data_IF_195589592925
#
_entry.id   IF_195589592925
#
_cell.length_a   1.000
_cell.length_b   1.000
_cell.length_c   1.000
_cell.angle_alpha   90.00
_cell.angle_beta   90.00
_cell.angle_gamma   90.00
#
_symmetry.space_group_name_H-M   'P 1'
#
loop_
_entity.id
_entity.type
_entity.pdbx_description
1 polymer ?
#
# COMPACT_ATOMS: atom_id res chain seq x y z
N UNK A 1 -17.16 36.75 -55.42
CA UNK A 1 -16.17 36.08 -54.45
C UNK A 1 -16.57 36.06 -53.56
N UNK A 2 -17.31 34.90 -53.63
CA UNK A 2 -18.16 34.07 -52.30
C UNK A 2 -17.28 33.37 -51.10
N UNK A 3 -16.68 34.13 -50.27
CA UNK A 3 -16.18 33.97 -49.09
C UNK A 3 -17.21 33.53 -47.97
N UNK A 4 -18.07 31.93 -48.41
CA UNK A 4 -19.42 31.68 -47.96
C UNK A 4 -18.83 31.86 -46.08
N UNK A 5 -19.76 32.27 -45.45
CA UNK A 5 -19.68 32.89 -44.41
C UNK A 5 -18.85 31.40 -43.42
N UNK A 6 -18.36 30.68 -43.26
CA UNK A 6 -17.62 29.96 -42.70
C UNK A 6 -17.78 30.24 -41.01
N UNK A 7 -17.88 29.62 -40.18
CA UNK A 7 -17.49 30.18 -38.80
C UNK A 7 -16.52 29.22 -38.73
N UNK A 8 -15.54 29.80 -37.88
CA UNK A 8 -14.17 28.76 -36.88
C UNK A 8 -14.55 28.64 -35.51
N UNK A 9 -15.03 27.89 -34.87
CA UNK A 9 -15.42 27.63 -34.01
C UNK A 9 -13.90 27.08 -33.02
N UNK A 10 -13.58 28.15 -31.58
CA UNK A 10 -12.54 28.23 -31.28
C UNK A 10 -12.98 27.73 -29.48
N UNK A 11 -12.70 26.51 -29.17
CA UNK A 11 -13.01 26.20 -27.67
C UNK A 11 -12.32 26.73 -26.63
N UNK A 12 -11.13 27.40 -26.90
CA UNK A 12 -10.48 28.49 -25.83
C UNK A 12 -11.00 29.42 -25.79
N UNK A 13 -11.53 30.29 -27.09
CA UNK A 13 -12.11 31.50 -27.32
C UNK A 13 -13.35 31.68 -27.39
N UNK A 14 -14.21 32.00 -26.94
CA UNK A 14 -15.54 32.13 -26.90
C UNK A 14 -15.28 32.98 -28.38
N UNK A 15 -16.07 32.60 -29.28
CA UNK A 15 -16.03 33.18 -30.42
C UNK A 15 -17.74 34.46 -30.46
N UNK A 16 -17.44 34.95 -30.15
CA UNK A 16 -18.47 36.18 -30.69
C UNK A 16 -18.60 36.92 -31.67
N UNK A 17 -18.92 36.23 -32.96
CA UNK A 17 -18.53 37.27 -33.95
C UNK A 17 -20.19 37.99 -34.16
N UNK A 18 -20.06 39.13 -34.73
CA UNK A 18 -21.66 39.67 -34.79
C UNK A 18 -22.52 39.15 -35.50
N UNK A 19 -22.42 38.29 -35.68
CA UNK A 19 -23.46 36.68 -36.64
C UNK A 19 -23.56 35.83 -35.62
N UNK A 20 -23.05 35.25 -34.75
CA UNK A 20 -23.34 34.41 -34.14
C UNK A 20 -23.42 34.26 -32.56
N UNK A 21 -24.69 33.77 -31.76
CA UNK A 21 -24.79 34.31 -30.47
C UNK A 21 -24.37 32.84 -29.54
N UNK A 22 -23.66 33.42 -28.92
CA UNK A 22 -22.95 31.94 -27.68
C UNK A 22 -23.81 32.31 -26.47
N UNK A 23 -24.98 31.05 -26.44
CA UNK A 23 -25.26 30.98 -25.26
C UNK A 23 -24.45 29.77 -24.26
N UNK A 24 -23.93 29.43 -23.18
CA UNK A 24 -23.72 28.66 -22.08
C UNK A 24 -24.71 28.16 -20.99
N UNK A 25 -24.92 27.04 -20.79
CA UNK A 25 -26.22 26.43 -20.47
C UNK A 25 -25.43 25.42 -19.51
N UNK A 26 -25.83 25.35 -18.23
CA UNK A 26 -25.60 23.97 -16.95
C UNK A 26 -26.50 22.69 -17.58
N UNK A 27 -25.79 22.00 -17.70
CA UNK A 27 -26.49 20.33 -18.25
C UNK A 27 -26.27 19.52 -17.46
N UNK A 28 -27.68 19.40 -16.68
CA UNK A 28 -27.69 17.92 -15.35
C UNK A 28 -26.32 18.51 -14.27
N UNK A 29 -26.48 19.39 -13.83
CA UNK A 29 -25.23 20.15 -12.85
C UNK A 29 -23.80 19.77 -13.27
N UNK A 30 -23.40 18.92 -13.66
CA UNK A 30 -22.16 18.49 -13.66
C UNK A 30 -21.37 18.81 -15.01
N UNK A 31 -22.59 18.50 -16.16
CA UNK A 31 -22.18 19.23 -17.60
C UNK A 31 -22.54 20.66 -17.74
N UNK A 32 -22.19 21.26 -18.70
CA UNK A 32 -22.21 22.59 -19.48
C UNK A 32 -22.24 22.19 -20.98
N UNK A 33 -23.31 22.94 -21.62
CA UNK A 33 -23.89 22.64 -22.90
C UNK A 33 -23.40 24.58 -23.45
N UNK A 34 -22.49 24.97 -24.71
CA UNK A 34 -22.25 26.38 -24.75
C UNK A 34 -22.80 25.96 -26.58
N UNK A 35 -23.61 26.61 -26.71
CA UNK A 35 -24.33 26.20 -28.04
C UNK A 35 -24.18 27.65 -28.77
N UNK A 36 -24.05 27.47 -29.88
CA UNK A 36 -23.33 28.71 -30.90
C UNK A 36 -24.34 28.04 -32.06
N UNK A 37 -25.19 29.52 -32.55
CA UNK A 37 -26.35 29.99 -32.62
C UNK A 37 -26.60 30.94 -33.91
N UNK A 38 -26.82 31.19 -34.92
CA UNK A 38 -27.07 32.50 -36.22
C UNK A 38 -27.74 33.19 -35.52
N UNK A 39 -27.46 34.50 -35.46
CA UNK A 39 -28.60 35.74 -34.93
C UNK A 39 -29.53 35.99 -35.99
N UNK A 40 -29.91 36.15 -37.11
CA UNK A 40 -31.06 35.62 -37.82
C UNK A 40 -31.57 34.71 -38.18
N UNK A 41 -30.98 33.47 -37.64
CA UNK A 41 -31.56 32.07 -37.33
C UNK A 41 -30.95 31.31 -38.89
N UNK A 42 -30.71 31.98 -39.85
CA UNK A 42 -30.61 30.84 -41.22
C UNK A 42 -29.08 29.96 -40.90
N UNK A 43 -29.03 29.09 -41.85
CA UNK A 43 -28.43 28.31 -41.62
C UNK A 43 -26.80 28.98 -41.68
N UNK A 44 -25.30 27.92 -41.21
CA UNK A 44 -24.27 28.62 -41.49
C UNK A 44 -23.26 27.41 -41.61
N UNK A 45 -22.17 27.45 -42.44
CA UNK A 45 -21.28 26.44 -42.15
C UNK A 45 -19.75 26.74 -41.40
N UNK A 46 -19.72 25.85 -40.87
CA UNK A 46 -18.36 25.44 -40.04
C UNK A 46 -17.19 24.99 -40.79
N UNK A 47 -16.28 26.02 -40.76
CA UNK A 47 -14.89 25.94 -41.47
C UNK A 47 -13.59 25.23 -41.10
N UNK A 48 -13.80 25.45 -39.67
CA UNK A 48 -12.98 24.71 -38.60
C UNK A 48 -13.27 24.86 -37.42
N UNK A 49 -12.28 23.74 -36.70
CA UNK A 49 -13.18 23.56 -35.00
C UNK A 49 -11.67 23.20 -34.70
N UNK A 50 -11.33 24.01 -33.24
CA UNK A 50 -9.91 23.92 -32.68
C UNK A 50 -10.33 23.26 -31.35
N UNK A 51 -8.97 22.94 -30.56
CA UNK A 51 -9.20 23.05 -29.28
C UNK A 51 -8.01 23.48 -28.36
N UNK A 52 -7.76 23.40 -27.23
CA UNK A 52 -6.85 24.43 -26.77
C UNK A 52 -5.40 23.81 -26.70
N UNK A 53 -5.08 22.93 -27.47
CA UNK A 53 -3.76 22.41 -27.80
C UNK A 53 -3.77 21.28 -29.16
N UNK A 54 -5.15 21.14 -30.06
CA UNK A 54 -4.93 20.44 -30.69
C UNK A 54 -6.23 20.77 -31.72
N UNK A 55 -6.29 20.82 -33.01
CA UNK A 55 -6.94 20.52 -34.57
C UNK A 55 -7.54 19.36 -34.45
N UNK A 56 -9.31 19.60 -34.19
CA UNK A 56 -9.62 18.56 -34.56
C UNK A 56 -10.18 18.25 -36.29
N UNK A 57 -10.31 16.63 -36.38
CA UNK A 57 -11.11 15.98 -37.60
C UNK A 57 -12.40 16.07 -38.10
N UNK A 58 -12.18 16.49 -38.83
CA UNK A 58 -13.55 16.95 -39.89
C UNK A 58 -14.39 15.66 -40.78
N UNK A 59 -13.21 15.27 -41.07
CA UNK A 59 -13.68 14.01 -42.24
C UNK A 59 -15.24 13.29 -41.68
N UNK A 60 -15.29 13.01 -40.33
CA UNK A 60 -16.42 12.54 -39.96
C UNK A 60 -18.05 13.28 -39.72
N UNK A 61 -17.50 14.65 -40.33
CA UNK A 61 -19.08 15.31 -39.59
C UNK A 61 -19.56 16.47 -40.50
N UNK A 62 -20.52 16.01 -40.66
CA UNK A 62 -21.72 17.03 -41.75
C UNK A 62 -21.78 18.43 -41.21
N UNK A 63 -20.65 19.21 -41.40
CA UNK A 63 -20.83 20.64 -41.13
C UNK A 63 -21.48 21.69 -42.24
N UNK A 64 -22.04 20.66 -43.20
CA UNK A 64 -23.05 22.30 -43.98
C UNK A 64 -25.07 22.23 -43.26
N UNK A 65 -25.20 23.09 -43.50
CA UNK A 65 -26.55 23.58 -43.32
C UNK A 65 -26.76 23.63 -41.84
N UNK A 66 -26.21 23.97 -41.18
CA UNK A 66 -25.90 24.10 -39.65
C UNK A 66 -26.86 25.59 -39.34
N UNK A 67 -27.65 24.69 -38.21
CA UNK A 67 -28.69 25.89 -37.45
C UNK A 67 -27.94 26.38 -35.93
N UNK A 68 -27.56 25.02 -35.59
CA UNK A 68 -26.75 25.36 -33.80
C UNK A 68 -25.93 23.85 -33.65
N UNK A 69 -25.02 24.35 -33.10
CA UNK A 69 -23.93 23.38 -32.49
C UNK A 69 -23.68 23.34 -31.16
N UNK A 70 -24.14 22.58 -30.57
CA UNK A 70 -24.10 22.86 -28.80
C UNK A 70 -22.98 21.64 -28.47
N UNK A 71 -21.90 21.60 -27.75
CA UNK A 71 -20.67 21.56 -27.37
C UNK A 71 -20.98 20.98 -26.17
N UNK A 72 -20.73 20.07 -25.60
CA UNK A 72 -21.10 19.48 -24.10
C UNK A 72 -19.25 18.98 -23.15
N UNK A 73 -19.03 19.80 -22.23
CA UNK A 73 -18.02 19.99 -21.24
C UNK A 73 -18.30 19.47 -19.80
N UNK A 74 -16.99 19.24 -19.31
CA UNK A 74 -17.23 18.79 -17.72
C UNK A 74 -16.98 19.68 -16.97
N UNK A 75 -17.98 19.65 -15.58
CA UNK A 75 -17.34 20.67 -15.20
C UNK A 75 -15.51 20.90 -14.53
N UNK A 76 -15.23 21.92 -14.42
CA UNK A 76 -13.83 22.13 -14.76
C UNK A 76 -13.08 22.20 -15.60
N UNK A 77 -13.27 21.72 -16.46
CA UNK A 77 -12.81 21.75 -18.10
C UNK A 77 -13.32 21.96 -18.87
N UNK A 78 -12.98 22.61 -19.86
CA UNK A 78 -13.34 23.40 -21.42
C UNK A 78 -13.02 22.13 -22.06
N UNK A 79 -12.20 21.58 -22.12
CA UNK A 79 -12.15 20.02 -23.59
C UNK A 79 -13.38 20.06 -23.56
N UNK A 80 -14.22 19.78 -24.90
CA UNK A 80 -15.12 19.00 -25.55
C UNK A 80 -14.99 17.33 -25.61
N UNK A 81 -16.14 17.12 -24.85
CA UNK A 81 -15.97 15.35 -25.29
C UNK A 81 -17.25 15.33 -26.18
N UNK A 82 -18.73 15.69 -25.90
CA UNK A 82 -19.47 15.37 -26.95
C UNK A 82 -19.84 16.75 -27.51
N UNK A 83 -20.33 16.44 -29.23
CA UNK A 83 -21.25 17.79 -30.08
C UNK A 83 -22.17 16.93 -30.59
N UNK A 84 -22.82 18.24 -30.35
CA UNK A 84 -24.81 17.99 -31.57
C UNK A 84 -24.89 19.14 -32.40
N UNK A 85 -25.22 18.61 -33.59
CA UNK A 85 -25.47 19.60 -35.00
C UNK A 85 -26.60 19.37 -35.12
N UNK A 86 -27.21 20.98 -34.90
CA UNK A 86 -28.81 20.75 -35.77
C UNK A 86 -28.62 21.04 -36.93
N UNK A 87 -29.49 20.93 -37.56
CA UNK A 87 -29.35 20.85 -39.39
C UNK A 87 -30.36 21.51 -39.42
N UNK A 88 -30.81 22.46 -40.74
CA UNK A 88 -31.67 23.00 -40.98
C UNK A 88 -33.53 22.26 -40.99
N UNK A 89 -33.03 21.42 -41.94
CA UNK A 89 -34.30 20.25 -41.75
C UNK A 89 -34.84 19.96 -40.04
N UNK A 90 -34.34 20.45 -38.87
CA UNK A 90 -34.85 19.86 -37.60
C UNK A 90 -33.92 18.35 -37.08
N UNK A 91 -33.09 18.05 -37.72
CA UNK A 91 -32.39 16.58 -37.87
C UNK A 91 -30.99 17.17 -36.32
N UNK A 92 -30.81 16.38 -35.16
CA UNK A 92 -29.72 16.50 -34.40
C UNK A 92 -29.11 15.30 -34.65
N UNK A 93 -27.83 15.38 -34.90
CA UNK A 93 -26.83 14.26 -34.86
C UNK A 93 -25.67 15.05 -33.83
N UNK A 94 -25.36 13.40 -32.83
CA UNK A 94 -24.71 13.88 -31.67
C UNK A 94 -23.18 12.75 -32.10
N UNK A 95 -21.98 13.14 -31.68
CA UNK A 95 -21.00 12.70 -31.58
C UNK A 95 -20.10 13.16 -30.57
N UNK A 96 -19.23 11.96 -30.14
CA UNK A 96 -18.41 11.82 -28.93
C UNK A 96 -16.95 12.08 -29.45
N UNK A 97 -16.23 12.27 -28.46
CA UNK A 97 -14.48 11.76 -27.73
C UNK A 97 -14.58 11.04 -27.00
N UNK A 98 -14.21 9.70 -27.27
CA UNK A 98 -13.76 8.67 -26.43
C UNK A 98 -12.40 8.57 -25.52
N UNK A 99 -11.94 9.42 -25.83
CA UNK A 99 -10.53 9.81 -25.50
C UNK A 99 -9.92 10.87 -25.70
N UNK A 100 -8.70 11.62 -25.35
CA UNK A 100 -8.02 12.69 -24.73
C UNK A 100 -6.85 13.10 -26.20
N UNK A 101 -6.68 10.96 -26.58
CA UNK A 101 -5.83 11.51 -27.30
C UNK A 101 -6.42 11.15 -28.59
N UNK A 102 -7.42 11.27 -28.83
CA UNK A 102 -8.28 11.12 -30.11
C UNK A 102 -8.79 12.56 -30.65
N UNK A 103 -8.49 12.66 -32.11
CA UNK A 103 -9.17 13.88 -32.33
C UNK A 103 -10.05 13.47 -33.50
N UNK A 104 -11.01 12.66 -33.43
CA UNK A 104 -11.55 12.30 -34.46
C UNK A 104 -12.56 12.03 -33.54
N UNK A 105 -14.39 12.32 -34.44
CA UNK A 105 -15.46 12.60 -33.40
C UNK A 105 -16.00 11.09 -34.33
N UNK A 106 -16.87 10.41 -33.48
CA UNK A 106 -17.71 9.16 -33.66
C UNK A 106 -19.02 9.37 -33.01
N UNK A 107 -19.76 9.22 -34.23
CA UNK A 107 -21.45 9.22 -34.14
C UNK A 107 -21.93 8.20 -32.74
N UNK A 108 -22.78 8.85 -32.27
CA UNK A 108 -23.69 8.49 -31.20
C UNK A 108 -25.15 8.08 -31.80
N UNK A 109 -24.96 6.71 -32.01
CA UNK A 109 -26.16 6.11 -33.12
C UNK A 109 -27.54 6.28 -32.34
N UNK A 110 -27.05 6.35 -30.49
CA UNK A 110 -28.42 5.67 -29.65
C UNK A 110 -29.38 7.22 -29.54
N UNK A 111 -28.68 8.22 -29.97
CA UNK A 111 -29.40 9.56 -29.77
C UNK A 111 -30.10 10.19 -31.14
N UNK A 112 -30.49 9.72 -32.29
CA UNK A 112 -30.47 9.93 -33.53
C UNK A 112 -32.02 9.16 -33.84
N UNK A 113 -32.70 10.22 -34.08
CA UNK A 113 -34.01 9.75 -34.54
C UNK A 113 -35.25 9.17 -33.47
N UNK A 114 -35.15 10.16 -32.04
CA UNK A 114 -36.21 9.67 -31.12
C UNK A 114 -36.60 10.48 -30.74
N UNK A 115 -38.07 10.64 -30.14
CA UNK A 115 -38.80 11.99 -29.68
C UNK A 115 -37.98 12.32 -28.36
N UNK A 116 -38.52 13.60 -28.40
CA UNK A 116 -38.02 14.99 -27.55
C UNK A 116 -37.53 14.68 -25.51
N UNK A 117 -38.91 13.97 -25.15
CA UNK A 117 -38.55 13.45 -24.11
C UNK A 117 -37.88 12.45 -23.38
N UNK A 118 -37.55 11.35 -24.59
CA UNK A 118 -37.08 10.13 -24.70
C UNK A 118 -35.05 11.12 -24.45
N UNK A 119 -35.37 12.33 -25.63
CA UNK A 119 -33.88 12.42 -25.87
C UNK A 119 -32.99 12.43 -24.91
N UNK A 120 -33.78 13.40 -23.75
CA UNK A 120 -33.04 14.13 -22.34
C UNK A 120 -32.36 13.33 -21.58
N UNK A 121 -33.24 12.14 -21.20
CA UNK A 121 -32.33 10.39 -21.02
C UNK A 121 -31.72 10.16 -21.15
N UNK A 122 -31.59 9.55 -22.54
CA UNK A 122 -30.55 9.11 -23.22
C UNK A 122 -29.23 9.79 -23.21
N UNK A 123 -29.49 11.07 -23.28
CA UNK A 123 -28.29 12.37 -23.26
C UNK A 123 -27.50 12.22 -22.32
N UNK A 124 -28.07 12.40 -21.03
CA UNK A 124 -27.58 12.25 -20.14
C UNK A 124 -26.41 10.73 -19.55
N UNK A 125 -27.26 9.79 -20.36
CA UNK A 125 -26.45 7.96 -20.07
C UNK A 125 -25.38 8.52 -21.16
N UNK A 126 -25.29 8.76 -22.23
CA UNK A 126 -24.26 8.97 -23.32
C UNK A 126 -23.36 10.13 -23.22
N UNK A 127 -23.74 11.49 -22.19
CA UNK A 127 -22.82 12.05 -21.55
C UNK A 127 -21.87 11.13 -20.52
N UNK A 128 -22.88 10.61 -19.53
CA UNK A 128 -21.57 9.55 -18.68
C UNK A 128 -20.63 8.77 -19.66
N UNK A 129 -21.77 7.73 -20.21
CA UNK A 129 -20.24 6.91 -21.04
C UNK A 129 -18.90 7.79 -21.91
N UNK A 130 -19.68 8.98 -22.03
CA UNK A 130 -18.18 9.82 -23.06
C UNK A 130 -17.32 10.13 -21.74
N UNK A 131 -17.92 10.48 -20.94
CA UNK A 131 -17.34 11.27 -19.74
C UNK A 131 -16.53 10.10 -19.09
N UNK A 132 -16.81 9.00 -18.68
CA UNK A 132 -15.95 8.13 -18.48
C UNK A 132 -14.89 7.39 -19.10
N UNK A 133 -15.08 7.25 -20.43
CA UNK A 133 -13.80 6.91 -21.59
C UNK A 133 -13.02 7.69 -21.48
N UNK A 134 -13.46 9.05 -21.80
CA UNK A 134 -12.51 10.33 -21.91
C UNK A 134 -11.34 10.87 -20.77
N UNK A 135 -12.26 10.98 -19.28
CA UNK A 135 -11.57 11.27 -18.56
C UNK A 135 -10.68 10.70 -17.48
N UNK A 136 -10.91 8.73 -18.24
CA UNK A 136 -10.85 7.78 -17.19
C UNK A 136 -9.18 7.97 -16.58
N UNK A 137 -9.23 7.39 -15.35
CA UNK A 137 -7.95 7.40 -14.65
C UNK A 137 -7.83 6.44 -13.42
N UNK A 138 -6.67 6.10 -13.04
CA UNK A 138 -6.08 5.37 -12.15
C UNK A 138 -5.49 6.30 -11.05
N UNK A 139 -6.56 6.10 -9.13
CA UNK A 139 -5.53 6.79 -8.30
C UNK A 139 -4.30 5.95 -7.50
N UNK A 140 -3.54 6.39 -8.04
CA UNK A 140 -2.15 5.75 -7.40
C UNK A 140 -1.84 5.94 -5.70
N UNK A 141 -1.67 5.20 -4.79
CA UNK A 141 -1.48 5.22 -3.24
C UNK A 141 -0.41 3.94 -2.59
N UNK A 142 0.34 5.15 -2.47
CA UNK A 142 1.48 4.06 -1.95
C UNK A 142 1.99 4.89 -0.60
N UNK A 143 3.23 4.59 0.40
CA UNK A 143 3.39 5.50 1.20
C UNK A 143 4.38 6.66 0.57
N UNK A 144 4.78 6.10 -0.73
CA UNK A 144 5.44 7.82 -1.16
C UNK A 144 4.76 8.42 -1.27
N UNK A 145 3.25 8.27 -2.07
CA UNK A 145 2.02 9.33 -2.58
C UNK A 145 1.61 9.85 -0.73
N UNK A 146 1.73 9.33 0.00
CA UNK A 146 1.39 10.02 1.40
C UNK A 146 2.50 10.75 1.67
N UNK A 147 3.56 10.77 1.74
CA UNK A 147 4.55 11.35 2.15
C UNK A 147 4.88 12.46 1.22
N UNK A 148 5.05 12.67 -0.02
CA UNK A 148 4.65 13.88 -1.03
C UNK A 148 3.50 14.24 -1.33
N UNK A 149 2.45 14.02 -0.55
CA UNK A 149 1.20 14.73 -0.87
C UNK A 149 0.19 14.54 -1.77
N UNK A 150 0.83 14.14 -2.64
CA UNK A 150 0.72 14.30 -4.56
C UNK A 150 1.30 12.93 -5.09
N UNK A 151 0.41 12.63 -6.21
CA UNK A 151 0.37 11.68 -7.55
C UNK A 151 -0.43 11.82 -8.22
N UNK A 152 0.17 11.73 -9.61
CA UNK A 152 -0.23 11.83 -11.09
C UNK A 152 -0.89 10.55 -11.43
N UNK A 153 -1.33 10.26 -12.80
CA UNK A 153 -2.39 9.81 -13.50
C UNK A 153 -2.60 10.57 -14.96
N UNK A 154 -0.97 10.62 -15.87
CA UNK A 154 -1.43 10.95 -16.68
C UNK A 154 -1.11 12.90 -17.01
N UNK A 155 -2.28 13.13 -17.17
CA UNK A 155 -3.07 14.56 -17.15
C UNK A 155 -3.31 15.54 -15.94
N UNK A 156 -3.51 14.48 -15.12
CA UNK A 156 -4.60 14.57 -13.48
C UNK A 156 -3.43 14.77 -12.58
N UNK A 157 -3.77 15.67 -12.03
CA UNK A 157 -2.95 16.09 -10.44
C UNK A 157 -3.65 15.35 -9.44
N UNK A 158 -3.55 14.81 -8.74
CA UNK A 158 -4.36 14.56 -7.04
C UNK A 158 -3.39 14.97 -6.38
N UNK A 159 -3.94 16.44 -5.60
CA UNK A 159 -3.15 16.57 -4.19
C UNK A 159 -3.96 15.84 -3.38
N UNK A 160 -3.22 15.53 -2.23
CA UNK A 160 -3.39 14.58 -0.89
C UNK A 160 -3.23 15.48 0.21
N UNK A 161 -4.91 15.70 0.98
CA UNK A 161 -4.49 16.76 2.03
C UNK A 161 -4.54 15.88 2.86
N UNK A 162 -3.54 15.12 4.19
CA UNK A 162 -3.62 15.20 5.28
C UNK A 162 -4.59 15.42 6.50
N UNK A 163 -5.49 14.64 6.79
CA UNK A 163 -6.21 15.06 8.13
C UNK A 163 -5.47 14.08 9.44
N UNK A 164 -4.66 14.79 9.71
CA UNK A 164 -4.31 14.10 11.24
C UNK A 164 -4.76 14.30 12.37
N UNK A 165 -5.05 12.83 13.03
CA UNK A 165 -6.15 13.37 14.28
C UNK A 165 -7.40 13.50 13.59
N UNK A 166 -8.22 13.02 12.63
CA UNK A 166 -9.30 13.14 11.51
C UNK A 166 -10.08 12.28 13.11
N UNK A 167 -10.23 11.65 13.80
CA UNK A 167 -10.88 11.00 14.71
C UNK A 167 -10.03 10.62 15.27
N UNK A 168 -10.15 9.79 16.65
CA UNK A 168 -9.54 9.07 18.12
C UNK A 168 -8.87 8.04 17.47
N UNK A 169 -7.46 7.70 17.13
CA UNK A 169 -6.91 6.67 16.89
C UNK A 169 -6.63 6.35 15.18
N UNK A 170 -7.16 7.46 14.54
CA UNK A 170 -7.21 7.57 12.95
C UNK A 170 -7.12 8.62 11.96
N UNK A 171 -6.12 8.35 11.25
CA UNK A 171 -5.75 9.69 10.31
C UNK A 171 -6.79 9.41 8.42
N UNK A 172 -7.23 10.36 8.53
CA UNK A 172 -7.23 10.39 6.76
C UNK A 172 -6.85 11.33 5.98
N UNK A 173 -6.59 11.02 4.46
CA UNK A 173 -6.02 11.64 3.42
C UNK A 173 -7.06 11.62 2.27
N UNK A 174 -7.19 12.97 2.01
CA UNK A 174 -8.46 13.51 1.18
C UNK A 174 -7.52 13.63 -0.39
N UNK A 175 -7.84 12.95 -1.01
CA UNK A 175 -7.09 12.76 -2.59
C UNK A 175 -8.56 13.72 -2.98
N UNK A 176 -7.57 15.27 -3.83
CA UNK A 176 -8.29 15.88 -4.61
C UNK A 176 -7.72 15.81 -6.06
N UNK A 177 -8.53 15.37 -7.09
CA UNK A 177 -8.14 15.83 -8.48
C UNK A 177 -7.86 17.55 -8.91
N UNK A 178 -6.94 17.87 -9.51
CA UNK A 178 -7.21 18.89 -9.81
C UNK A 178 -8.02 19.69 -11.11
N UNK A 179 -8.30 18.44 -11.59
CA UNK A 179 -9.43 19.10 -13.11
C UNK A 179 -10.44 17.57 -12.82
N UNK A 180 -11.70 17.48 -13.91
CA UNK A 180 -12.51 16.42 -13.89
C UNK A 180 -11.66 14.93 -14.33
N UNK A 181 -12.04 14.23 -13.86
CA UNK A 181 -11.60 12.30 -13.56
C UNK A 181 -13.03 11.60 -13.65
N UNK A 182 -12.41 10.16 -14.44
CA UNK A 182 -13.37 9.27 -14.37
C UNK A 182 -12.65 8.25 -13.72
N UNK A 183 -12.78 7.62 -12.32
CA UNK A 183 -11.95 6.66 -11.71
C UNK A 183 -11.96 5.42 -11.98
N UNK A 184 -11.41 5.10 -12.55
CA UNK A 184 -11.54 3.14 -13.31
C UNK A 184 -11.45 2.29 -11.71
N UNK A 185 -10.50 2.91 -11.17
CA UNK A 185 -9.58 1.92 -10.02
C UNK A 185 -9.08 2.67 -9.21
N UNK A 186 -8.44 1.94 -8.07
CA UNK A 186 -7.68 2.53 -7.04
C UNK A 186 -6.33 1.58 -6.92
N UNK A 187 -5.02 1.57 -7.25
CA UNK A 187 -4.11 1.00 -6.61
C UNK A 187 -3.21 0.99 -6.04
N UNK A 188 -3.36 0.17 -4.96
CA UNK A 188 -2.81 0.35 -3.51
C UNK A 188 -1.38 -0.24 -3.83
N UNK A 189 -0.42 0.40 -3.47
CA UNK A 189 1.10 -0.23 -3.33
C UNK A 189 1.43 -1.18 -5.21
N UNK A 190 0.48 -0.93 -5.85
CA UNK A 190 1.09 -1.16 -7.38
C UNK A 190 -0.33 -2.44 -7.38
N UNK A 191 -1.12 -2.72 -6.86
CA UNK A 191 -2.62 -3.82 -6.80
C UNK A 191 -3.42 -3.15 -7.13
N UNK A 192 -3.89 -3.18 -7.76
CA UNK A 192 -5.43 -2.86 -8.46
C UNK A 192 -6.40 -3.02 -8.08
N UNK A 193 -7.23 -2.42 -6.92
CA UNK A 193 -8.45 -3.16 -6.37
C UNK A 193 -10.08 -3.27 -6.92
N UNK A 194 -10.53 -4.15 -6.61
CA UNK A 194 -11.75 -4.48 -7.34
C UNK A 194 -12.98 -4.23 -6.48
N UNK A 195 -13.99 -3.07 -7.16
CA UNK A 195 -14.93 -2.91 -6.27
C UNK A 195 -16.29 -3.57 -6.62
N UNK A 196 -17.24 -3.58 -6.03
CA UNK A 196 -18.46 -4.02 -6.00
C UNK A 196 -19.31 -3.21 -6.47
N UNK A 197 -18.72 -1.87 -6.42
CA UNK A 197 -20.04 -0.62 -7.02
C UNK A 197 -18.58 -0.04 -8.61
N UNK A 198 -19.50 0.95 -9.13
CA UNK A 198 -19.04 1.81 -10.03
C UNK A 198 -18.46 2.95 -9.42
N UNK A 199 -17.06 3.66 -9.62
CA UNK A 199 -16.50 4.69 -8.78
C UNK A 199 -15.90 5.52 -10.42
N UNK A 200 -16.13 5.64 -11.88
CA UNK A 200 -16.29 6.06 -12.89
C UNK A 200 -17.21 7.98 -12.44
N UNK A 201 -17.49 7.57 -11.72
CA UNK A 201 -18.35 9.70 -10.93
C UNK A 201 -17.87 10.08 -9.99
N UNK A 202 -17.23 9.53 -9.70
CA UNK A 202 -16.29 10.00 -7.90
C UNK A 202 -15.60 10.93 -8.08
N UNK A 203 -15.75 12.34 -7.45
CA UNK A 203 -15.18 13.37 -7.29
C UNK A 203 -14.23 13.45 -6.49
N UNK A 204 -14.50 12.90 -5.19
CA UNK A 204 -13.10 12.90 -3.55
C UNK A 204 -13.44 11.91 -3.43
N UNK A 205 -11.69 11.38 -2.74
CA UNK A 205 -11.72 9.76 -2.33
C UNK A 205 -11.30 10.54 -1.55
N UNK A 206 -11.40 9.15 0.08
CA UNK A 206 -10.64 9.67 1.38
C UNK A 206 -10.05 8.37 1.77
N UNK A 207 -9.04 8.07 2.28
CA UNK A 207 -8.40 6.76 2.45
C UNK A 207 -8.15 6.82 4.13
N UNK A 208 -8.83 6.18 4.86
CA UNK A 208 -8.62 6.25 6.55
C UNK A 208 -7.45 5.11 6.97
N UNK A 209 -6.51 5.29 7.39
CA UNK A 209 -5.51 4.65 8.37
C UNK A 209 -5.55 4.80 9.54
N UNK A 210 -5.45 3.65 10.34
CA UNK A 210 -4.89 3.42 11.89
C UNK A 210 -3.47 4.99 11.86
N UNK A 211 -3.56 5.24 13.08
CA UNK A 211 -2.90 6.07 13.38
C UNK A 211 -1.40 5.45 13.51
N UNK A 212 -0.26 6.04 12.96
CA UNK A 212 1.21 5.63 12.64
C UNK A 212 1.38 4.68 11.51
N UNK A 213 -0.10 3.96 11.14
CA UNK A 213 -0.12 3.13 10.13
C UNK A 213 -0.43 3.87 8.78
N UNK A 214 0.05 4.03 7.85
CA UNK A 214 0.22 4.10 6.79
C UNK A 214 0.22 3.49 5.66
N UNK A 215 0.60 1.99 6.16
CA UNK A 215 1.04 0.70 4.88
C UNK A 215 -0.39 -0.13 5.09
N UNK A 216 -1.55 0.15 5.57
CA UNK A 216 -2.51 -0.75 5.71
C UNK A 216 -3.97 0.17 5.63
N UNK A 217 -4.49 0.35 4.47
CA UNK A 217 -5.52 0.98 4.33
C UNK A 217 -6.89 0.65 5.19
N UNK A 218 -7.63 0.94 6.07
CA UNK A 218 -8.88 0.30 6.42
C UNK A 218 -10.30 0.97 5.91
N UNK A 219 -10.13 2.24 5.38
CA UNK A 219 -11.50 2.56 5.24
C UNK A 219 -11.07 3.33 3.74
N UNK A 220 -11.88 3.16 3.02
CA UNK A 220 -12.21 4.41 0.90
C UNK A 220 -13.28 5.06 1.89
N UNK A 221 -13.64 5.92 1.33
CA UNK A 221 -14.46 6.71 1.16
C UNK A 221 -14.35 7.61 0.39
N UNK A 222 -15.47 7.26 -0.62
CA UNK A 222 -15.81 8.02 -1.96
C UNK A 222 -17.15 9.12 -1.80
N UNK A 223 -16.83 10.38 -2.42
CA UNK A 223 -17.87 11.41 -3.07
C UNK A 223 -17.99 11.46 -4.17
N UNK A 224 -19.07 11.70 -4.34
CA UNK A 224 -19.54 11.22 -6.18
C UNK A 224 -20.00 12.75 -6.37
N UNK A 225 -19.64 12.54 -7.50
CA UNK A 225 -20.07 14.09 -8.50
C UNK A 225 -21.89 14.33 -8.71
N UNK A 226 -21.97 15.80 -7.84
CA UNK A 226 -23.81 15.87 -8.26
C UNK A 226 -24.36 16.12 -9.17
N UNK A 227 -24.84 15.10 -9.93
CA UNK A 227 -25.21 14.63 -11.33
C UNK A 227 -26.93 15.06 -11.63
N UNK A 228 -27.17 15.61 -12.07
CA UNK A 228 -28.81 16.03 -12.67
C UNK A 228 -29.43 17.04 -11.05
N UNK A 229 -30.59 16.05 -10.53
CA UNK A 229 -31.13 16.41 -9.44
C UNK A 229 -31.11 15.74 -8.03
N UNK A 230 -29.57 14.81 -8.66
CA UNK A 230 -29.15 14.34 -7.59
C UNK A 230 -28.77 15.04 -6.25
N UNK A 231 -28.16 14.69 -5.12
CA UNK A 231 -27.13 14.83 -4.08
C UNK A 231 -26.17 14.16 -4.34
N UNK A 232 -24.74 14.78 -4.16
CA UNK A 232 -23.42 14.04 -3.94
C UNK A 232 -23.90 13.07 -3.06
N UNK A 233 -23.52 11.98 -3.51
CA UNK A 233 -23.35 10.21 -2.50
C UNK A 233 -22.20 9.93 -1.85
N UNK A 234 -21.97 9.97 -0.35
CA UNK A 234 -20.75 9.32 0.06
C UNK A 234 -20.84 7.51 0.64
N UNK A 235 -20.16 7.19 -0.49
CA UNK A 235 -19.72 5.61 -0.03
C UNK A 235 -18.95 5.28 0.41
N UNK A 236 -18.95 3.84 1.31
CA UNK A 236 -17.98 3.34 1.75
C UNK A 236 -17.40 2.23 2.05
N UNK A 237 -16.05 1.98 1.69
CA UNK A 237 -15.83 0.14 1.31
C UNK A 237 -14.13 0.22 2.50
N UNK A 238 -14.60 -1.27 2.66
CA UNK A 238 -13.45 -1.91 3.64
C UNK A 238 -13.25 -3.64 2.45
N UNK A 239 -12.05 -3.77 2.69
CA UNK A 239 -11.70 -5.38 1.99
C UNK A 239 -12.61 -6.15 2.61
N UNK A 240 -12.64 -6.99 1.44
CA UNK A 240 -14.10 -8.29 2.19
C UNK A 240 -13.58 -9.11 2.97
N UNK A 241 -12.05 -9.56 2.96
CA UNK A 241 -11.08 -10.26 4.14
C UNK A 241 -9.50 -9.37 3.86
N UNK A 242 -8.85 -9.85 5.19
CA UNK A 242 -7.80 -9.17 5.24
C UNK A 242 -7.17 -9.64 4.46
N UNK A 243 -6.21 -8.59 3.61
CA UNK A 243 -5.63 -8.72 1.85
C UNK A 243 -6.32 -9.14 1.04
N UNK A 244 -7.35 -9.08 0.84
CA UNK A 244 -8.00 -9.26 0.05
C UNK A 244 -8.33 -7.45 -1.08
N UNK A 245 -7.94 -7.77 -2.51
CA UNK A 245 -7.86 -7.28 -3.37
C UNK A 245 -9.51 -6.88 -3.57
N UNK A 246 -10.57 -7.05 -3.08
CA UNK A 246 -12.18 -6.67 -3.66
C UNK A 246 -12.88 -6.24 -2.46
N UNK A 247 -12.92 -4.82 -2.52
CA UNK A 247 -13.26 -3.93 -1.48
C UNK A 247 -14.95 -3.39 -1.61
N UNK A 248 -15.86 -3.93 -0.79
CA UNK A 248 -17.28 -4.06 -0.68
C UNK A 248 -17.79 -2.96 0.18
N UNK A 249 -18.68 -2.58 -0.53
CA UNK A 249 -19.67 -1.31 0.17
C UNK A 249 -19.98 -1.98 1.64
N UNK A 250 -20.22 -0.90 2.43
CA UNK A 250 -20.67 -1.62 3.85
C UNK A 250 -22.07 -1.24 3.84
N UNK A 251 -22.97 -2.40 4.52
CA UNK A 251 -23.89 -3.14 3.92
C UNK A 251 -24.98 -2.28 5.05
N UNK A 252 -24.64 -1.61 6.37
CA UNK A 252 -25.51 -0.48 6.28
C UNK A 252 -25.92 0.82 5.28
N UNK A 253 -26.97 0.84 4.30
CA UNK A 253 -26.95 1.23 3.29
C UNK A 253 -26.70 3.21 3.47
N UNK A 254 -25.96 3.32 2.54
CA UNK A 254 -25.38 4.89 2.60
C UNK A 254 -24.87 5.64 1.14
N UNK A 255 -26.10 5.38 0.42
CA UNK A 255 -26.21 6.79 -0.58
C UNK A 255 -26.69 8.04 0.15
N UNK A 256 -25.39 8.24 1.17
CA UNK A 256 -25.56 9.19 1.55
C UNK A 256 -25.45 10.85 1.10
N UNK A 257 -26.88 11.21 1.55
CA UNK A 257 -26.48 12.84 1.19
C UNK A 257 -25.75 13.72 1.86
N UNK A 258 -25.73 13.51 3.32
CA UNK A 258 -24.73 13.56 3.95
C UNK A 258 -23.73 13.03 4.76
N UNK A 259 -22.77 13.25 4.90
CA UNK A 259 -21.41 13.28 5.71
C UNK A 259 -22.06 12.54 7.24
N UNK A 260 -21.55 11.80 7.31
CA UNK A 260 -21.68 11.02 8.71
C UNK A 260 -21.07 11.53 9.98
N UNK A 261 -21.53 11.89 11.25
CA UNK A 261 -20.00 12.17 12.65
C UNK A 261 -19.19 11.29 12.29
N UNK A 262 -17.72 12.10 13.06
CA UNK A 262 -16.75 11.60 13.01
C UNK A 262 -16.81 9.95 14.11
N UNK A 263 -17.14 10.07 14.85
CA UNK A 263 -18.04 8.55 16.22
C UNK A 263 -18.72 7.84 15.05
N UNK A 264 -19.41 7.95 14.04
CA UNK A 264 -19.98 6.98 13.46
C UNK A 264 -18.54 6.03 12.56
N UNK A 265 -17.56 6.74 11.46
CA UNK A 265 -16.64 6.84 11.32
C UNK A 265 -15.81 6.10 11.94
N UNK A 266 -15.52 6.36 13.28
CA UNK A 266 -14.52 5.53 14.14
C UNK A 266 -15.06 4.39 14.71
N UNK A 267 -16.41 4.11 15.04
CA UNK A 267 -17.23 2.98 15.00
C UNK A 267 -17.20 1.97 13.87
N UNK A 268 -17.01 2.58 12.42
CA UNK A 268 -16.73 1.57 11.63
C UNK A 268 -15.22 1.69 11.42
N UNK A 269 -14.02 2.10 11.50
CA UNK A 269 -12.85 1.54 11.70
C UNK A 269 -12.58 1.08 13.28
N UNK A 270 -12.95 1.05 13.81
CA UNK A 270 -12.65 0.08 15.28
C UNK A 270 -13.51 -1.12 14.66
N UNK A 271 -14.54 -1.84 14.35
CA UNK A 271 -14.44 -2.74 13.78
C UNK A 271 -13.84 -3.15 12.55
N UNK A 272 -13.54 -2.53 11.78
CA UNK A 272 -12.61 -3.27 10.71
C UNK A 272 -10.91 -3.54 11.75
N UNK A 273 -10.56 -2.86 12.70
CA UNK A 273 -9.69 -2.95 13.32
C UNK A 273 -9.52 -4.36 14.01
N UNK A 274 -10.55 -4.69 14.65
CA UNK A 274 -10.85 -5.64 15.45
C UNK A 274 -10.75 -7.12 14.91
N UNK A 275 -11.24 -6.91 13.43
CA UNK A 275 -11.24 -7.88 12.47
C UNK A 275 -9.43 -8.51 12.11
N UNK A 276 -9.31 -7.62 12.60
CA UNK A 276 -7.39 -7.75 12.59
C UNK A 276 -6.88 -8.67 13.38
N UNK A 277 -7.47 -7.64 14.71
CA UNK A 277 -7.21 -8.34 15.87
C UNK A 277 -7.15 -9.63 16.08
N UNK A 278 -8.36 -10.20 15.94
CA UNK A 278 -8.69 -11.72 15.53
C UNK A 278 -8.03 -12.61 14.97
N UNK A 279 -7.85 -11.96 13.62
CA UNK A 279 -7.15 -13.17 12.50
C UNK A 279 -6.12 -13.75 12.81
N UNK A 280 -5.74 -14.45 13.06
CA UNK A 280 -4.89 -15.90 13.32
C UNK A 280 -3.63 -15.44 12.10
N UNK A 281 -2.43 -14.96 12.38
CA UNK A 281 -1.42 -14.73 11.60
C UNK A 281 -0.08 -15.61 11.76
N UNK A 282 0.03 -16.68 10.48
CA UNK A 282 1.64 -16.85 10.39
C UNK A 282 3.03 -16.01 10.35
N UNK A 283 3.64 -16.03 11.26
CA UNK A 283 4.69 -15.20 11.43
C UNK A 283 6.25 -16.21 10.89
N UNK A 284 6.62 -15.70 9.56
CA UNK A 284 7.69 -15.87 9.25
C UNK A 284 9.00 -15.44 9.23
N UNK A 285 9.62 -15.57 10.45
CA UNK A 285 10.95 -14.64 10.07
C UNK A 285 11.72 -15.00 9.74
N UNK A 286 12.26 -14.51 8.89
CA UNK A 286 13.88 -14.41 7.99
C UNK A 286 14.77 -14.17 8.98
N UNK A 287 16.16 -14.42 9.10
CA UNK A 287 17.31 -14.07 9.88
C UNK A 287 17.80 -13.22 8.61
N UNK A 288 17.52 -11.94 9.36
CA UNK A 288 18.27 -10.43 8.78
C UNK A 288 19.45 -10.26 9.23
N UNK A 289 20.50 -9.90 8.21
CA UNK A 289 21.82 -9.64 9.32
C UNK A 289 21.73 -8.18 9.27
N UNK A 290 21.30 -7.44 9.72
CA UNK A 290 21.22 -5.74 10.01
C UNK A 290 22.52 -5.69 10.93
N UNK A 291 23.16 -4.88 10.58
CA UNK A 291 25.07 -4.69 10.97
C UNK A 291 24.56 -2.83 11.58
N UNK A 292 23.57 -2.46 11.44
CA UNK A 292 23.24 -0.90 12.21
C UNK A 292 21.80 -0.49 12.60
N UNK A 293 21.72 -0.52 13.42
CA UNK A 293 20.09 0.33 13.97
C UNK A 293 19.60 0.05 12.26
N UNK A 294 18.47 -0.08 12.79
CA UNK A 294 17.53 -0.29 11.43
C UNK A 294 15.77 0.50 11.92
N UNK A 295 15.16 0.45 10.99
CA UNK A 295 13.26 1.22 11.75
C UNK A 295 12.47 1.27 10.22
N UNK A 296 11.92 0.48 10.08
CA UNK A 296 10.55 0.64 8.90
C UNK A 296 9.89 -0.25 9.11
N UNK A 297 8.22 -0.48 8.41
CA UNK A 297 7.48 -1.35 8.52
C UNK A 297 7.67 -2.44 7.76
N UNK A 298 7.65 -3.47 8.07
CA UNK A 298 7.66 -4.93 7.65
C UNK A 298 6.03 -5.92 7.61
N UNK A 299 6.22 -6.40 6.67
CA UNK A 299 5.15 -7.37 6.43
C UNK A 299 5.51 -9.02 6.96
N UNK A 300 5.03 -9.11 7.93
CA UNK A 300 4.88 -10.59 8.35
C UNK A 300 3.33 -11.60 8.35
N UNK A 301 3.75 -12.84 7.33
CA UNK A 301 2.15 -12.79 6.76
C UNK A 301 1.42 -11.89 6.27
N UNK A 302 0.44 -11.73 6.93
CA UNK A 302 -0.66 -10.80 6.12
C UNK A 302 -1.00 -9.88 7.31
N UNK A 303 0.45 -9.09 8.13
CA UNK A 303 0.05 -7.77 8.68
C UNK A 303 1.38 -6.98 8.60
N UNK A 304 1.31 -5.89 8.86
CA UNK A 304 2.30 -5.38 8.78
C UNK A 304 2.71 -4.77 10.02
N UNK A 305 4.13 -4.79 10.26
CA UNK A 305 4.73 -4.36 11.97
C UNK A 305 5.85 -3.32 11.59
N UNK A 306 5.82 -2.55 12.62
CA UNK A 306 6.87 -1.78 12.94
C UNK A 306 8.35 -2.67 13.14
N UNK A 307 8.97 -3.16 12.49
CA UNK A 307 10.12 -3.56 13.50
C UNK A 307 11.19 -2.71 13.26
N UNK A 308 12.08 -2.77 14.18
CA UNK A 308 13.46 -2.24 14.88
C UNK A 308 14.39 -3.11 15.01
N UNK A 309 15.64 -2.60 15.01
CA UNK A 309 16.78 -3.36 14.80
C UNK A 309 17.85 -2.97 15.73
N UNK A 310 18.00 -3.22 16.78
CA UNK A 310 18.96 -2.78 17.30
C UNK A 310 20.24 -3.69 18.31
N UNK A 311 21.81 -3.02 18.47
CA UNK A 311 23.07 -4.01 18.73
C UNK A 311 23.17 -3.12 19.87
N UNK A 312 23.75 -4.02 20.56
CA UNK A 312 24.15 -4.07 22.18
C UNK A 312 25.31 -4.47 22.10
N UNK A 313 26.26 -4.22 23.40
CA UNK A 313 27.70 -4.77 23.51
C UNK A 313 27.65 -6.18 23.58
N UNK A 314 26.41 -7.09 24.18
CA UNK A 314 26.20 -8.81 24.19
C UNK A 314 25.85 -9.23 23.36
N UNK A 315 24.55 -8.56 22.56
CA UNK A 315 23.51 -9.34 21.86
C UNK A 315 23.02 -8.25 20.67
N UNK A 316 22.13 -8.33 19.99
CA UNK A 316 21.53 -8.08 18.67
C UNK A 316 19.67 -8.04 19.33
N UNK A 317 18.49 -8.05 19.31
CA UNK A 317 17.49 -7.76 18.94
C UNK A 317 16.27 -7.02 17.98
N UNK A 318 15.96 -7.95 17.88
CA UNK A 318 14.34 -7.28 16.71
C UNK A 318 13.33 -7.05 17.85
N UNK A 319 12.77 -6.03 17.39
CA UNK A 319 11.37 -5.64 17.74
C UNK A 319 10.16 -5.73 16.42
N UNK A 320 9.18 -6.48 17.00
CA UNK A 320 7.82 -6.12 16.33
C UNK A 320 6.40 -5.84 16.70
N UNK A 321 6.49 -4.85 16.43
CA UNK A 321 5.08 -3.56 16.94
C UNK A 321 3.89 -4.42 15.98
N UNK A 322 2.86 -4.55 16.14
CA UNK A 322 1.28 -4.77 14.94
C UNK A 322 1.47 -3.09 14.35
N UNK A 323 0.96 -2.80 13.37
CA UNK A 323 0.73 -1.42 12.64
C UNK A 323 -0.98 -1.13 12.92
N UNK A 324 -1.89 -1.79 12.66
CA UNK A 324 -3.08 -1.83 12.67
C UNK A 324 -3.85 -2.12 13.97
N UNK A 325 -3.32 -3.08 14.49
CA UNK A 325 -4.55 -3.30 15.73
C UNK A 325 -3.92 -3.09 16.84
N UNK A 326 -2.73 -2.50 17.02
CA UNK A 326 -1.73 -2.69 18.26
C UNK A 326 -1.77 -3.91 18.89
N UNK A 327 -1.94 -5.42 18.21
CA UNK A 327 -2.06 -6.36 18.82
C UNK A 327 -2.43 -7.44 17.97
N UNK A 328 -2.11 -8.85 17.71
CA UNK A 328 -2.15 -9.77 16.84
C UNK A 328 -2.19 -10.78 17.74
N UNK A 329 -3.01 -11.61 16.58
CA UNK A 329 -3.30 -12.98 17.18
C UNK A 329 -2.18 -13.89 16.56
N UNK A 330 -0.56 -14.55 16.68
CA UNK A 330 -0.06 -15.51 16.56
C UNK A 330 -0.42 -16.45 16.75
N UNK A 331 -0.84 -17.10 15.18
CA UNK A 331 -1.08 -18.75 15.46
C UNK A 331 0.10 -19.87 15.27
N UNK A 332 1.23 -19.48 14.34
CA UNK A 332 2.34 -19.91 13.93
C UNK A 332 3.74 -19.44 14.00
N UNK A 333 4.95 -19.36 14.32
CA UNK A 333 5.82 -18.92 14.40
C UNK A 333 6.83 -19.93 13.29
N UNK A 334 7.47 -19.43 11.88
CA UNK A 334 8.23 -20.17 11.43
C UNK A 334 9.85 -19.45 11.45
N UNK A 335 10.65 -20.08 10.98
CA UNK A 335 11.97 -19.42 11.68
C UNK A 335 12.99 -19.59 10.22
N UNK A 336 12.87 -18.98 8.91
CA UNK A 336 13.77 -19.20 7.70
C UNK A 336 13.01 -20.46 6.88
N UNK A 337 11.72 -20.65 7.01
CA UNK A 337 10.96 -21.76 6.78
C UNK A 337 10.43 -22.46 7.31
N UNK A 338 11.42 -22.80 8.30
CA UNK A 338 11.03 -24.11 9.16
C UNK A 338 10.13 -23.31 10.24
N UNK A 339 8.98 -24.57 10.73
CA UNK A 339 7.89 -24.04 12.53
C UNK A 339 8.61 -24.71 12.91
N UNK A 340 8.31 -23.34 14.23
CA UNK A 340 8.58 -23.50 15.72
C UNK A 340 7.75 -24.18 16.19
N UNK A 341 7.85 -24.81 17.40
CA UNK A 341 6.92 -25.63 18.54
C UNK A 341 6.86 -24.63 19.73
N UNK A 342 6.29 -23.60 19.79
CA UNK A 342 5.98 -22.45 20.74
C UNK A 342 4.75 -22.68 21.50
N UNK A 343 4.72 -22.51 22.87
CA UNK A 343 2.91 -22.53 23.23
C UNK A 343 3.40 -21.07 23.88
N UNK A 344 2.53 -20.20 22.98
CA UNK A 344 2.50 -18.89 22.78
C UNK A 344 1.09 -17.98 24.21
N UNK A 345 0.94 -19.59 24.54
CA UNK A 345 -0.58 -19.81 25.37
C UNK A 345 -1.95 -18.45 24.60
N UNK A 346 -2.03 -18.54 23.13
CA UNK A 346 -2.86 -18.58 22.48
C UNK A 346 -3.59 -16.77 22.97
N UNK A 347 -2.87 -15.97 23.25
CA UNK A 347 -3.12 -14.01 23.28
C UNK A 347 -2.25 -13.50 22.35
N UNK A 348 -3.35 -12.15 22.43
CA UNK A 348 -3.01 -10.97 21.51
C UNK A 348 -1.77 -10.65 21.73
N UNK A 349 -1.02 -10.69 21.37
CA UNK A 349 0.51 -9.86 21.21
C UNK A 349 0.37 -8.33 21.06
N UNK A 350 1.09 -7.35 21.85
CA UNK A 350 1.29 -6.44 21.12
C UNK A 350 2.82 -5.83 20.72
N UNK A 351 3.29 -6.72 21.10
CA UNK A 351 4.77 -6.95 20.81
C UNK A 351 5.57 -8.20 21.13
N UNK A 352 6.31 -8.43 20.14
CA UNK A 352 7.80 -9.50 20.61
C UNK A 352 8.38 -9.04 20.08
N UNK A 353 9.55 -9.49 20.58
CA UNK A 353 11.21 -9.40 20.25
C UNK A 353 11.93 -10.89 20.33
N UNK A 354 12.90 -10.64 19.79
CA UNK A 354 13.55 -11.94 18.90
C UNK A 354 15.32 -11.31 19.42
N UNK A 355 16.00 -12.09 20.06
CA UNK A 355 17.26 -12.12 20.71
C UNK A 355 18.47 -12.78 19.77
N UNK A 356 19.33 -12.26 19.24
CA UNK A 356 20.78 -12.80 19.04
C UNK A 356 22.02 -12.92 19.42
N UNK A 357 22.40 -14.31 18.55
CA UNK A 357 24.12 -13.50 19.68
C UNK A 357 24.91 -12.02 18.51
N UNK A 358 25.96 -11.09 19.26
CA UNK A 358 26.28 -10.19 18.94
C UNK A 358 27.17 -10.75 17.56
N UNK A 359 27.92 -11.47 17.80
CA UNK A 359 29.03 -12.30 16.64
C UNK A 359 28.51 -13.64 15.89
N UNK A 360 27.03 -14.05 16.24
CA UNK A 360 27.03 -15.31 15.52
C UNK A 360 24.95 -15.00 15.41
N UNK A 361 24.98 -14.29 14.51
CA UNK A 361 23.78 -13.74 14.08
C UNK A 361 22.34 -14.98 13.82
N UNK A 362 23.22 -16.03 13.34
CA UNK A 362 22.19 -16.99 11.98
C UNK A 362 21.45 -17.65 12.67
N UNK A 363 21.63 -17.77 14.64
CA UNK A 363 20.84 -18.70 15.63
C UNK A 363 20.48 -17.68 16.52
N UNK A 364 18.94 -17.98 16.12
CA UNK A 364 17.97 -17.06 17.64
C UNK A 364 18.13 -17.47 18.86
N UNK A 365 18.61 -16.71 19.43
CA UNK A 365 18.83 -17.30 21.11
C UNK A 365 17.56 -17.30 22.03
N UNK A 366 16.79 -15.77 22.20
CA UNK A 366 15.63 -15.88 23.01
C UNK A 366 14.79 -15.36 21.63
N UNK A 367 13.07 -15.95 22.19
CA UNK A 367 12.38 -15.21 22.01
C UNK A 367 11.57 -14.30 23.12
N UNK A 368 10.65 -13.07 23.15
CA UNK A 368 10.30 -12.85 24.27
C UNK A 368 8.73 -11.92 23.97
N UNK A 369 7.51 -12.29 24.43
CA UNK A 369 5.98 -12.15 24.16
C UNK A 369 5.79 -11.44 24.73
N UNK A 370 5.47 -9.58 24.61
CA UNK A 370 4.51 -9.15 25.92
C UNK A 370 2.89 -9.80 25.44
N UNK A 371 2.68 -10.04 26.60
CA UNK A 371 0.73 -10.49 27.01
C UNK A 371 0.06 -9.41 27.48
N UNK A 372 -1.05 -9.17 27.18
CA UNK A 372 -1.66 -8.55 27.95
C UNK A 372 -2.28 -8.87 29.25
N UNK A 373 -1.56 -8.12 29.98
CA UNK A 373 -1.73 -9.23 31.51
C UNK A 373 -2.61 -8.38 32.69
N UNK A 374 -3.58 -9.09 33.47
CA UNK A 374 -3.80 -8.30 34.43
C UNK A 374 -3.40 -7.05 35.32
N UNK A 375 -3.59 -6.00 35.29
CA UNK A 375 -3.05 -4.84 35.93
C UNK A 375 -2.59 -4.95 37.52
N UNK A 376 -2.49 -6.66 38.14
CA UNK A 376 -2.83 -6.50 39.13
C UNK A 376 -1.54 -7.53 39.52
N UNK A 377 -0.76 -7.84 39.22
CA UNK A 377 0.71 -8.70 39.73
C UNK A 377 2.07 -7.87 38.92
N UNK A 378 3.18 -7.88 40.05
CA UNK A 378 4.48 -6.94 40.13
C UNK A 378 5.27 -7.77 39.17
N UNK A 379 5.17 -8.80 38.38
CA UNK A 379 6.05 -9.07 37.08
C UNK A 379 5.39 -8.46 35.89
N UNK A 380 6.55 -8.38 35.10
CA UNK A 380 6.67 -8.08 33.74
C UNK A 380 5.49 -8.88 33.10
N UNK A 381 4.63 -8.10 32.24
CA UNK A 381 3.97 -8.82 30.80
C UNK A 381 4.59 -9.16 30.25
N UNK A 382 5.67 -9.49 30.37
CA UNK A 382 6.32 -10.09 29.03
C UNK A 382 7.09 -11.70 29.45
N UNK A 383 6.61 -12.32 28.72
CA UNK A 383 7.42 -14.49 28.70
C UNK A 383 8.18 -14.40 27.52
N UNK A 384 9.29 -15.04 28.58
CA UNK A 384 10.83 -15.91 27.97
C UNK A 384 10.24 -17.06 27.38
N UNK A 385 11.25 -16.98 26.31
CA UNK A 385 11.43 -18.48 25.47
C UNK A 385 12.62 -18.66 25.69
N UNK A 386 13.38 -19.82 25.64
CA UNK A 386 14.58 -20.63 24.74
C UNK A 386 14.95 -21.38 24.14
N UNK A 387 15.24 -22.20 23.40
CA UNK A 387 15.32 -23.14 22.41
C UNK A 387 15.75 -24.37 23.38
N UNK A 388 14.81 -25.55 23.44
CA UNK A 388 14.31 -26.52 23.98
C UNK A 388 16.16 -27.41 23.50
N UNK A 389 16.30 -27.89 24.20
CA UNK A 389 18.08 -28.85 24.57
C UNK A 389 17.67 -30.03 23.58
N UNK A 390 17.03 -30.77 23.45
CA UNK A 390 16.49 -31.95 22.95
C UNK A 390 16.10 -32.00 21.28
N UNK A 391 14.77 -30.63 21.00
CA UNK A 391 14.47 -30.53 19.71
C UNK A 391 15.13 -29.11 19.41
N UNK A 392 15.86 -28.57 18.27
CA UNK A 392 16.00 -27.15 17.59
C UNK A 392 15.11 -26.41 17.44
N UNK A 393 13.69 -27.22 16.84
CA UNK A 393 12.72 -26.17 16.48
C UNK A 393 11.94 -26.21 17.80
N UNK A 394 11.84 -26.60 18.54
CA UNK A 394 11.16 -26.37 19.89
C UNK A 394 11.55 -25.41 20.79
N UNK A 395 10.19 -24.72 21.61
CA UNK A 395 10.87 -23.62 22.32
C UNK A 395 10.38 -23.79 23.65
N UNK A 396 10.85 -23.42 25.20
CA UNK A 396 10.39 -24.05 26.36
C UNK A 396 10.52 -22.41 27.06
N UNK A 397 9.46 -22.95 28.34
CA UNK A 397 8.78 -21.28 28.61
C UNK A 397 10.42 -21.04 29.36
N UNK A 398 10.89 -19.80 29.50
CA UNK A 398 12.09 -19.48 30.49
C UNK A 398 12.33 -18.50 31.16
N UNK A 399 12.38 -19.45 32.64
CA UNK A 399 11.82 -18.85 34.20
C UNK A 399 12.77 -17.57 33.96
N UNK A 400 12.63 -16.33 33.64
CA UNK A 400 13.04 -15.04 33.49
C UNK A 400 12.07 -13.77 33.10
N UNK A 401 12.24 -13.22 34.54
CA UNK A 401 11.01 -11.60 34.33
C UNK A 401 11.83 -10.29 34.24
N UNK A 402 11.79 -10.17 32.67
CA UNK A 402 12.59 -9.02 32.67
C UNK A 402 11.83 -8.04 31.60
N UNK A 403 11.55 -7.04 31.73
CA UNK A 403 11.08 -5.96 30.28
C UNK A 403 11.92 -5.36 29.20
N UNK A 404 12.16 -5.86 28.09
CA UNK A 404 13.08 -5.42 27.08
C UNK A 404 13.07 -3.85 26.51
N UNK A 405 12.14 -3.27 27.15
CA UNK A 405 11.99 -1.88 27.40
C UNK A 405 13.19 -0.98 28.50
N UNK A 406 12.93 -1.70 29.54
CA UNK A 406 13.57 -1.22 30.47
C UNK A 406 14.41 -1.78 31.42
N UNK A 407 15.05 -3.11 31.29
CA UNK A 407 15.54 -3.90 32.12
C UNK A 407 17.15 -4.48 31.45
N UNK A 408 17.20 -3.31 30.27
CA UNK A 408 18.83 -3.67 29.56
C UNK A 408 19.92 -4.79 30.52
N UNK A 409 20.01 -4.62 31.36
CA UNK A 409 21.00 -4.90 32.34
C UNK A 409 20.92 -6.12 32.99
N UNK A 410 19.56 -6.57 33.30
CA UNK A 410 19.28 -8.06 33.89
C UNK A 410 19.20 -8.73 31.82
N UNK A 411 18.91 -8.41 31.09
CA UNK A 411 18.56 -9.24 29.93
C UNK A 411 20.56 -9.33 29.44
N UNK A 412 21.26 -8.07 29.67
CA UNK A 412 22.83 -8.18 29.56
C UNK A 412 23.50 -9.48 30.48
N UNK A 413 22.98 -9.44 31.72
CA UNK A 413 23.49 -10.42 32.51
C UNK A 413 23.08 -12.19 31.78
N UNK A 414 21.82 -11.85 31.70
CA UNK A 414 21.38 -13.23 31.51
C UNK A 414 21.60 -13.74 30.13
N UNK A 415 21.93 -13.06 29.09
CA UNK A 415 22.62 -13.34 27.95
C UNK A 415 24.14 -13.85 27.60
N UNK A 416 24.39 -13.08 29.06
CA UNK A 416 25.90 -13.70 29.43
C UNK A 416 26.10 -14.42 29.89
N UNK A 417 25.50 -15.19 31.10
CA UNK A 417 25.34 -16.23 31.48
C UNK A 417 24.27 -17.41 31.21
N UNK A 418 23.82 -17.49 29.21
CA UNK A 418 23.85 -18.44 28.47
C UNK A 418 24.52 -18.79 27.89
N UNK A 419 25.73 -17.70 27.53
CA UNK A 419 26.84 -18.16 27.02
C UNK A 419 27.75 -18.70 27.69
N UNK A 420 28.04 -18.55 29.35
CA UNK A 420 28.76 -18.78 30.17
C UNK A 420 28.43 -20.26 30.60
N UNK A 421 27.09 -20.77 30.76
CA UNK A 421 26.96 -21.91 31.36
C UNK A 421 27.07 -22.97 30.22
N UNK A 422 27.06 -22.61 28.91
CA UNK A 422 27.93 -23.96 27.87
C UNK A 422 29.38 -23.97 28.17
N UNK A 423 29.50 -25.20 28.67
CA UNK A 423 30.57 -25.89 28.61
C UNK A 423 30.51 -25.74 27.11
N UNK A 424 31.48 -25.69 26.47
CA UNK A 424 31.30 -25.50 25.05
C UNK A 424 31.42 -27.30 24.14
N UNK A 425 29.83 -27.42 24.24
CA UNK A 425 29.38 -27.93 23.20
C UNK A 425 29.75 -27.92 21.82
N UNK A 426 30.74 -28.79 21.65
CA UNK A 426 31.70 -28.32 20.49
C UNK A 426 31.16 -28.11 19.44
N UNK A 427 30.59 -26.80 18.51
CA UNK A 427 29.78 -26.44 17.98
C UNK A 427 31.60 -26.05 17.10
N UNK A 428 32.19 -26.74 16.28
CA UNK A 428 33.81 -27.03 16.11
C UNK A 428 33.87 -25.88 15.06
N UNK A 429 32.56 -25.33 14.28
CA UNK A 429 32.55 -23.54 13.55
C UNK A 429 32.99 -23.04 14.52
N UNK A 430 32.67 -22.96 15.54
CA UNK A 430 32.71 -21.29 16.55
C UNK A 430 34.30 -21.67 16.51
N UNK A 431 35.42 -22.35 16.79
CA UNK A 431 36.75 -22.05 17.61
C UNK A 431 37.58 -22.08 16.61
N UNK A 432 38.37 -20.08 16.58
CA UNK A 432 39.27 -20.20 15.66
C UNK A 432 40.00 -21.09 15.50
N UNK A 433 40.19 -21.97 13.89
CA UNK A 433 40.49 -23.24 13.18
C UNK A 433 42.14 -22.91 13.66
N UNK A 434 42.86 -21.70 14.09
CA UNK A 434 44.15 -21.59 14.51
C UNK A 434 44.29 -22.30 16.18
N UNK A 435 43.25 -22.34 16.93
CA UNK A 435 43.52 -22.26 18.84
C UNK A 435 43.70 -23.91 18.48
N UNK A 436 42.54 -24.56 17.55
CA UNK A 436 42.55 -26.06 17.78
C UNK A 436 44.06 -26.56 16.81
N UNK A 437 44.40 -26.28 15.97
CA UNK A 437 45.57 -26.48 15.15
C UNK A 437 46.84 -25.94 16.34
N UNK A 438 46.66 -24.90 17.09
CA UNK A 438 47.98 -25.02 18.03
C UNK A 438 47.64 -26.25 19.36
N UNK A 439 46.53 -26.38 19.68
CA UNK A 439 46.53 -27.74 20.67
C UNK A 439 47.13 -29.13 19.77
N UNK A 440 46.77 -29.19 18.50
CA UNK A 440 46.80 -30.34 17.74
C UNK A 440 48.43 -30.64 17.87
N UNK A 441 49.07 -29.02 17.24
CA UNK A 441 50.53 -28.49 17.11
C UNK A 441 51.06 -29.10 18.77
N UNK A 442 50.46 -28.87 19.90
CA UNK A 442 51.34 -28.78 21.06
C UNK A 442 51.30 -30.02 21.34
N UNK A 443 50.40 -31.03 21.11
CA UNK A 443 50.06 -32.25 21.15
C UNK A 443 51.10 -33.08 20.77
N UNK A 444 51.04 -33.29 19.27
CA UNK A 444 52.41 -33.48 18.30
C UNK A 444 53.71 -33.25 19.03
N UNK A 445 53.50 -31.83 19.15
CA UNK A 445 54.92 -31.63 19.64
C UNK A 445 55.32 -32.09 20.83
N UNK A 446 54.44 -32.46 22.01
CA UNK A 446 54.48 -33.40 23.21
C UNK A 446 54.43 -34.71 22.95
N UNK A 447 54.39 -35.01 22.12
CA UNK A 447 54.36 -36.97 21.31
C UNK A 447 55.36 -36.98 20.93
N UNK A 448 56.11 -36.01 19.74
CA UNK A 448 57.22 -36.56 19.02
C UNK A 448 58.75 -36.03 20.26
N UNK A 449 58.65 -34.69 21.11
CA UNK A 449 59.53 -34.57 22.15
C UNK A 449 59.74 -35.32 23.28
N UNK A 450 58.31 -36.17 23.63
CA UNK A 450 58.65 -37.66 24.64
C UNK A 450 59.28 -38.88 23.80
N UNK A 451 58.98 -38.90 22.52
CA UNK A 451 59.44 -39.83 21.70
C UNK A 451 60.77 -39.99 21.15
N UNK A 452 61.39 -38.97 21.01
CA UNK A 452 62.80 -38.71 20.32
C UNK A 452 63.68 -38.70 22.14
N UNK A 453 63.35 -38.24 22.57
CA UNK A 453 63.84 -37.94 24.65
C UNK A 453 64.07 -39.38 24.85
N UNK A 454 63.05 -40.15 24.97
CA UNK A 454 62.99 -41.78 24.75
C UNK A 454 64.30 -42.25 24.28
N UNK A 455 64.54 -42.43 22.13
CA UNK A 455 65.76 -42.31 21.94
C UNK A 455 66.71 -41.91 22.30
N UNK A 456 67.17 -40.63 22.56
CA UNK A 456 68.13 -40.13 23.03
C UNK A 456 69.06 -40.85 24.41
N UNK A 457 67.49 -40.80 25.53
CA UNK A 457 68.12 -41.50 27.08
C UNK A 457 68.11 -43.05 26.24
N UNK A 458 68.05 -43.68 25.55
CA UNK A 458 68.29 -45.25 25.18
C UNK A 458 69.54 -45.20 24.56
N UNK A 459 70.05 -44.43 23.65
CA UNK A 459 71.73 -43.87 23.03
C UNK A 459 72.41 -43.76 24.08
N UNK A 460 72.03 -42.79 24.75
CA UNK A 460 73.19 -42.19 26.11
C UNK A 460 73.25 -43.60 27.08
N UNK A 461 72.34 -44.23 27.26
CA UNK A 461 72.32 -45.31 28.06
C UNK A 461 73.09 -46.54 27.54
N UNK A 462 73.48 -46.69 26.08
CA UNK A 462 74.42 -47.82 26.04
C UNK A 462 75.39 -47.25 25.87
N UNK A 463 75.76 -45.85 25.50
CA UNK A 463 77.30 -45.68 25.11
C UNK A 463 78.04 -45.28 26.70
N UNK A 464 77.60 -45.53 27.58
CA UNK A 464 77.65 -45.42 28.82
C UNK A 464 77.81 -46.79 29.45
N UNK A 465 77.89 -47.69 28.84
CA UNK A 465 78.25 -49.27 29.42
C UNK A 465 77.42 -49.46 30.82
N UNK A 466 76.05 -49.29 30.97
CA UNK A 466 75.55 -49.53 31.90
C UNK A 466 74.48 -50.75 32.40
N UNK A 467 74.86 -51.62 30.79
CA UNK A 467 74.72 -53.11 30.83
C UNK A 467 75.56 -53.71 30.35
N UNK A 468 76.32 -54.44 30.91
CA UNK A 468 77.63 -55.75 31.02
C UNK A 468 77.01 -56.49 31.90
N UNK A 469 76.13 -57.45 31.87
CA UNK A 469 76.46 -58.70 31.95
C UNK A 469 76.19 -59.44 33.23
N UNK A 470 75.05 -59.51 33.90
CA UNK A 470 74.87 -60.87 35.17
C UNK A 470 74.11 -62.40 33.89
N UNK A 471 74.67 -62.78 33.28
CA UNK A 471 74.30 -64.33 32.82
C UNK A 471 75.40 -65.36 32.77
N UNK A 472 75.95 -65.55 33.76
CA UNK A 472 76.19 -66.85 33.75
C UNK A 472 76.74 -67.01 35.42
#
# INVERSE_FOLDING_TARGET
MDDGVAIHIDFNVKVSTDRIIVTKSIVHRFFYCTSYLAKNGEPFKVGRIYGPSLEYYKENLDLDDVVVISVFTASGDDRPFVMCIEKQEGRRIFHAMYSKNSISWTLIPELNEIDSELQDKLLLTALKDAYRLYYESILKVDHKVLVYLMTYYEDIKYDVIPEIYYCLGYDRYRFRPNGPHALKTVSLYGVNLKFDQNLNFVNEIYIYYSRMDETTPLLIETKDYEIGNAFPLYNYYTAASINDDRWVALGCGTNLASAKCKSDIKRILDSVVDAYRSYPVDINLEQHKYTVYALFPIKLGHIYFQFEHQITSFYAYNSYVPKVAEYVLIDRISIDGQEQIIDIQSKEIPTFYTFYRQNNRSKLLLMCFKLIGDSYTNKSNFTWYRRDYGEENKWVLFDFDADPEHDHKLIDYKIASLYESRLPSLDLSEVPLYLFLLFIGLLIGLWIGTSCSKRIIRRLLRYTGLFRDHSN
#
